data_IF_505670889052
#
_entry.id   IF_505670889052
#
_cell.length_a   1.000
_cell.length_b   1.000
_cell.length_c   1.000
_cell.angle_alpha   90.00
_cell.angle_beta   90.00
_cell.angle_gamma   90.00
#
_symmetry.space_group_name_H-M   'P 1'
#
loop_
_entity.id
_entity.type
_entity.pdbx_description
1 polymer ?
#
# COMPACT_ATOMS: atom_id res chain seq x y z
N UNK A 1 -26.04 29.87 -0.51
CA UNK A 1 -25.11 28.12 0.32
C UNK A 1 -24.36 28.58 1.59
N UNK A 2 -24.65 29.02 2.65
CA UNK A 2 -23.51 29.19 3.46
C UNK A 2 -23.03 28.36 4.55
N UNK A 3 -22.17 27.62 4.19
CA UNK A 3 -21.27 26.88 4.59
C UNK A 3 -21.17 26.53 6.29
N UNK A 4 -21.90 25.17 7.15
CA UNK A 4 -22.16 25.43 8.03
C UNK A 4 -20.65 24.70 8.28
N UNK A 5 -19.83 25.40 9.05
CA UNK A 5 -18.17 24.72 9.47
C UNK A 5 -17.87 24.91 11.19
N UNK A 6 -19.58 25.06 11.81
CA UNK A 6 -19.73 25.09 13.43
C UNK A 6 -19.17 24.11 14.02
N UNK A 7 -19.71 22.64 13.47
CA UNK A 7 -19.05 21.43 13.91
C UNK A 7 -17.72 21.09 13.78
N UNK A 8 -16.28 21.83 13.26
CA UNK A 8 -15.63 21.57 12.84
C UNK A 8 -14.65 21.66 14.48
N UNK A 9 -14.52 22.47 15.33
CA UNK A 9 -14.15 22.31 16.63
C UNK A 9 -14.11 20.83 17.80
N UNK A 10 -15.25 21.07 17.22
CA UNK A 10 -15.66 19.59 18.44
C UNK A 10 -14.95 17.88 17.47
N UNK A 11 -14.70 17.96 16.43
CA UNK A 11 -14.60 17.12 15.69
C UNK A 11 -12.99 16.86 15.16
N UNK A 12 -12.05 18.28 15.57
CA UNK A 12 -10.65 18.44 15.71
C UNK A 12 -9.98 17.30 15.86
N UNK A 13 -10.29 16.95 16.92
CA UNK A 13 -9.25 15.46 17.92
C UNK A 13 -9.35 13.82 16.72
N UNK A 14 -11.02 13.68 16.23
CA UNK A 14 -11.28 12.70 15.64
C UNK A 14 -10.64 12.94 14.39
N UNK A 15 -10.77 13.95 13.77
CA UNK A 15 -9.87 14.70 12.16
C UNK A 15 -8.82 14.41 12.56
N UNK A 16 -8.02 14.98 12.87
CA UNK A 16 -6.39 14.35 13.68
C UNK A 16 -5.89 12.87 13.64
N UNK A 17 -6.84 12.05 14.41
CA UNK A 17 -6.64 10.79 14.20
C UNK A 17 -7.48 9.99 12.85
N UNK A 18 -8.44 10.14 12.10
CA UNK A 18 -8.56 10.07 11.07
C UNK A 18 -7.50 10.20 10.08
N UNK A 19 -7.10 11.36 9.83
CA UNK A 19 -5.57 11.73 9.21
C UNK A 19 -4.85 10.65 9.44
N UNK A 20 -4.48 10.36 10.58
CA UNK A 20 -3.08 9.55 11.31
C UNK A 20 -3.19 8.43 11.09
N UNK A 21 -4.50 7.47 10.96
CA UNK A 21 -5.00 6.00 10.50
C UNK A 21 -4.90 6.08 9.17
N UNK A 22 -5.41 7.19 8.22
CA UNK A 22 -4.97 6.92 7.23
C UNK A 22 -3.40 7.28 6.33
N UNK A 23 -3.05 8.06 7.15
CA UNK A 23 -1.15 8.09 6.94
C UNK A 23 -0.25 6.75 7.28
N UNK A 24 -0.63 6.52 8.30
CA UNK A 24 0.40 5.29 9.00
C UNK A 24 -0.28 3.76 7.91
N UNK A 25 -1.45 3.89 7.71
CA UNK A 25 -1.86 2.76 6.57
C UNK A 25 -1.41 2.48 5.98
N UNK A 26 -1.54 3.49 5.02
CA UNK A 26 -0.36 3.97 4.07
C UNK A 26 0.89 3.88 3.61
N UNK A 27 1.48 4.12 4.34
CA UNK A 27 3.22 4.09 4.88
C UNK A 27 3.29 2.67 5.31
N UNK A 28 3.08 2.16 5.81
CA UNK A 28 2.94 0.82 6.74
C UNK A 28 2.78 -0.24 5.27
N UNK A 29 1.62 -0.06 4.83
CA UNK A 29 1.26 -1.02 3.47
C UNK A 29 2.03 -0.96 2.10
N UNK A 30 2.29 0.57 2.10
CA UNK A 30 3.11 0.19 0.98
C UNK A 30 4.61 0.27 1.28
N UNK A 31 4.83 0.27 2.76
CA UNK A 31 6.47 -0.27 2.81
C UNK A 31 6.55 -2.01 2.51
N UNK A 32 5.25 -2.50 3.41
CA UNK A 32 5.28 -4.14 3.17
C UNK A 32 5.09 -4.66 1.90
N UNK A 33 4.15 -4.28 1.78
CA UNK A 33 3.65 -4.43 0.06
C UNK A 33 4.90 -4.18 -1.26
N UNK A 34 5.50 -3.12 -0.70
CA UNK A 34 7.45 -3.22 -1.34
C UNK A 34 8.47 -4.18 -1.22
N UNK A 35 8.26 -4.61 -0.35
CA UNK A 35 9.19 -5.38 0.47
C UNK A 35 8.72 -6.20 -0.32
N UNK A 36 7.43 -6.98 -0.43
CA UNK A 36 7.04 -8.59 -1.39
C UNK A 36 7.06 -8.34 -2.76
N UNK A 37 6.87 -7.10 -3.37
CA UNK A 37 7.15 -6.89 -4.51
C UNK A 37 8.16 -6.86 -5.12
N UNK A 38 9.24 -6.62 -4.24
CA UNK A 38 10.46 -6.67 -4.77
C UNK A 38 10.73 -7.99 -5.06
N UNK A 39 10.74 -8.94 -4.05
CA UNK A 39 10.66 -10.23 -4.81
C UNK A 39 9.59 -10.89 -5.36
N UNK A 40 8.26 -10.65 -5.59
CA UNK A 40 7.65 -10.97 -6.77
C UNK A 40 7.96 -10.65 -8.01
N UNK A 41 8.34 -9.15 -8.02
CA UNK A 41 8.62 -8.40 -9.33
C UNK A 41 10.42 -9.05 -10.11
N UNK A 42 10.80 -9.75 -9.48
CA UNK A 42 12.64 -10.45 -9.24
C UNK A 42 11.97 -11.16 -9.60
N UNK A 43 11.02 -12.39 -8.90
CA UNK A 43 10.70 -13.87 -9.47
C UNK A 43 10.32 -13.95 -10.62
N UNK A 44 9.23 -13.42 -11.88
CA UNK A 44 8.46 -13.11 -12.74
C UNK A 44 9.64 -12.31 -13.63
N UNK A 45 10.58 -11.57 -13.61
CA UNK A 45 11.76 -11.02 -14.19
C UNK A 45 12.67 -11.98 -14.60
N UNK A 46 13.39 -13.21 -13.69
CA UNK A 46 14.62 -13.91 -13.43
C UNK A 46 14.51 -15.21 -12.80
N UNK A 47 13.65 -15.22 -12.16
CA UNK A 47 13.86 -16.28 -11.38
C UNK A 47 12.79 -17.77 -12.45
N UNK A 48 13.52 -18.89 -11.81
CA UNK A 48 12.46 -20.07 -12.92
C UNK A 48 11.64 -20.12 -12.37
N UNK A 49 10.97 -20.67 -13.89
CA UNK A 49 9.66 -21.11 -13.43
C UNK A 49 8.43 -21.20 -12.64
N UNK A 50 9.24 -22.08 -11.67
CA UNK A 50 7.97 -22.70 -10.60
C UNK A 50 7.58 -21.45 -9.68
N UNK A 51 8.77 -20.65 -9.57
CA UNK A 51 9.05 -18.93 -8.80
C UNK A 51 8.00 -18.22 -10.04
N UNK A 52 8.12 -18.33 -11.11
CA UNK A 52 7.65 -17.17 -11.82
C UNK A 52 6.03 -17.24 -12.20
N UNK A 53 5.85 -18.20 -12.43
CA UNK A 53 4.35 -18.65 -12.67
C UNK A 53 3.22 -18.33 -10.91
N UNK A 54 3.75 -18.60 -9.89
CA UNK A 54 2.81 -18.27 -8.79
C UNK A 54 2.91 -17.07 -8.48
N UNK A 55 3.85 -16.24 -8.55
CA UNK A 55 4.16 -15.03 -8.39
C UNK A 55 2.99 -13.73 -9.77
N UNK A 56 3.04 -14.85 -11.02
CA UNK A 56 2.65 -14.11 -11.73
C UNK A 56 0.46 -14.08 -11.56
N UNK A 57 0.70 -15.66 -11.15
CA UNK A 57 -0.92 -15.92 -10.94
C UNK A 57 -1.00 -15.17 -9.59
N UNK A 58 -0.47 -14.82 -8.55
CA UNK A 58 -0.84 -14.13 -7.25
C UNK A 58 -0.91 -12.54 -8.50
N UNK A 59 -0.19 -12.09 -8.86
CA UNK A 59 -0.37 -10.45 -9.01
C UNK A 59 -1.46 -10.65 -10.02
N UNK A 60 -2.10 -10.91 -11.20
CA UNK A 60 -3.03 -11.70 -11.62
C UNK A 60 -4.57 -11.24 -10.93
N UNK A 61 -4.50 -12.29 -10.14
CA UNK A 61 -5.95 -12.53 -9.45
C UNK A 61 -5.60 -11.45 -8.35
N UNK A 62 -4.69 -10.67 -7.18
CA UNK A 62 -5.00 -9.67 -6.91
C UNK A 62 -5.93 -8.26 -7.46
N UNK A 63 -4.94 -7.90 -8.86
CA UNK A 63 -5.32 -6.72 -9.64
C UNK A 63 -6.30 -7.38 -10.00
N UNK A 64 -6.98 -8.88 -10.68
CA UNK A 64 -8.56 -8.75 -11.14
C UNK A 64 -9.41 -8.73 -10.22
N UNK A 65 -9.07 -9.11 -8.84
CA UNK A 65 -10.32 -8.69 -7.83
C UNK A 65 -10.48 -7.50 -7.32
N UNK A 66 -11.76 -7.23 -7.10
CA UNK A 66 -12.03 -5.99 -6.53
C UNK A 66 -11.33 -5.78 -4.76
N UNK A 67 -10.63 -4.64 -4.75
CA UNK A 67 -10.00 -4.98 -3.30
C UNK A 67 -10.87 -4.78 -1.47
N UNK A 68 -12.28 -4.18 -2.11
CA UNK A 68 -13.26 -4.39 -1.34
C UNK A 68 -13.67 -5.98 -0.81
N UNK A 69 -13.46 -6.69 -1.62
CA UNK A 69 -13.91 -8.03 -1.70
C UNK A 69 -12.57 -9.17 -1.07
N UNK A 70 -11.52 -8.66 -1.18
CA UNK A 70 -10.56 -9.28 -0.50
C UNK A 70 -10.32 -8.64 1.02
N UNK A 71 -10.43 -7.28 1.21
CA UNK A 71 -10.40 -7.16 2.25
C UNK A 71 -11.60 -7.67 3.55
N UNK A 72 -13.45 -8.12 3.01
CA UNK A 72 -14.43 -8.64 3.37
C UNK A 72 -13.64 -10.06 3.51
N UNK A 73 -13.37 -10.67 2.49
CA UNK A 73 -12.55 -11.88 2.48
C UNK A 73 -11.78 -12.68 3.71
N UNK A 74 -10.76 -11.63 4.22
CA UNK A 74 -10.06 -11.54 5.11
C UNK A 74 -10.55 -11.61 6.47
N UNK A 75 -11.25 -9.95 6.66
CA UNK A 75 -12.05 -9.95 7.73
C UNK A 75 -12.77 -10.59 8.14
N UNK A 76 -13.84 -10.81 7.61
CA UNK A 76 -15.19 -11.74 7.84
C UNK A 76 -14.81 -13.63 7.50
N UNK A 77 -13.68 -13.78 6.83
CA UNK A 77 -13.65 -15.29 6.79
C UNK A 77 -12.58 -15.44 7.91
N UNK A 78 -11.26 -14.88 7.80
CA UNK A 78 -10.14 -15.04 8.92
C UNK A 78 -10.87 -15.00 10.65
N UNK A 79 -11.47 -13.95 10.65
CA UNK A 79 -11.99 -13.06 12.13
C UNK A 79 -13.18 -14.40 12.39
N UNK A 80 -14.04 -14.99 11.79
CA UNK A 80 -14.62 -16.43 12.03
C UNK A 80 -14.07 -17.65 12.03
N UNK A 81 -12.95 -17.79 11.26
CA UNK A 81 -11.69 -18.61 11.82
C UNK A 81 -11.38 -18.82 12.92
N UNK A 82 -10.42 -17.96 13.20
CA UNK A 82 -9.62 -17.75 14.03
C UNK A 82 -10.10 -18.13 15.62
N UNK A 83 -11.14 -17.51 15.76
CA UNK A 83 -12.22 -18.06 17.12
C UNK A 83 -12.44 -19.19 17.21
N UNK A 84 -12.18 -20.06 16.22
CA UNK A 84 -12.46 -21.72 16.39
C UNK A 84 -11.30 -22.35 17.43
N UNK A 85 -10.10 -21.72 17.81
CA UNK A 85 -9.14 -22.39 17.72
C UNK A 85 -9.12 -21.81 19.21
N UNK A 86 -8.97 -22.67 20.48
CA UNK A 86 -9.04 -22.15 21.90
C UNK A 86 -7.36 -21.75 22.50
N UNK A 87 -6.54 -22.27 21.53
CA UNK A 87 -5.30 -22.20 21.85
C UNK A 87 -5.17 -21.04 21.29
N UNK A 88 -5.22 -19.92 20.21
CA UNK A 88 -5.25 -18.76 19.59
C UNK A 88 -6.09 -17.78 20.94
N UNK A 89 -7.14 -18.29 21.05
CA UNK A 89 -7.61 -17.06 22.02
C UNK A 89 -6.91 -16.81 23.42
N UNK A 90 -6.54 -18.03 23.85
CA UNK A 90 -5.48 -17.96 25.15
C UNK A 90 -4.20 -17.13 24.84
N UNK A 91 -3.86 -16.95 23.69
CA UNK A 91 -2.08 -16.59 23.29
C UNK A 91 -2.11 -15.27 23.18
N UNK A 92 -0.73 -14.55 23.35
CA UNK A 92 -0.33 -13.62 23.52
C UNK A 92 -1.06 -12.78 21.95
N UNK A 93 -1.12 -13.53 20.35
CA UNK A 93 -1.83 -12.51 19.83
C UNK A 93 -3.06 -12.40 19.70
N UNK A 94 -3.70 -13.00 20.89
CA UNK A 94 -5.20 -12.71 20.44
C UNK A 94 -6.06 -11.45 20.82
N UNK A 95 -5.19 -10.41 21.65
CA UNK A 95 -5.45 -8.48 21.25
C UNK A 95 -5.43 -8.40 19.97
N UNK A 96 -4.30 -8.81 19.13
CA UNK A 96 -4.15 -8.26 18.07
C UNK A 96 -4.90 -8.76 17.19
N UNK A 97 -5.49 -10.25 16.91
CA UNK A 97 -6.47 -10.62 15.65
C UNK A 97 -7.76 -10.98 16.12
N UNK A 98 -8.36 -10.17 17.21
CA UNK A 98 -9.40 -9.79 17.37
C UNK A 98 -9.96 -8.47 16.67
N UNK A 99 -8.89 -7.32 16.86
CA UNK A 99 -8.97 -5.80 15.95
C UNK A 99 -8.85 -5.68 14.64
N UNK A 100 -9.62 -5.16 14.11
CA UNK A 100 -10.29 -4.91 12.96
C UNK A 100 -8.79 -4.51 12.10
N UNK A 101 -7.99 -3.58 12.52
CA UNK A 101 -6.51 -3.27 11.86
C UNK A 101 -5.80 -4.02 11.35
N UNK A 102 -5.27 -5.25 11.90
CA UNK A 102 -4.57 -6.20 10.98
C UNK A 102 -5.23 -6.55 9.88
N UNK A 103 -6.22 -6.57 9.78
CA UNK A 103 -6.97 -7.62 8.65
C UNK A 103 -7.01 -5.87 7.29
N UNK A 104 -7.12 -5.31 8.15
CA UNK A 104 -7.01 -3.95 6.63
C UNK A 104 -5.42 -3.64 6.50
N UNK A 105 -4.46 -3.88 7.23
CA UNK A 105 -3.08 -4.07 7.04
C UNK A 105 -2.41 -5.15 6.23
N UNK A 106 -3.34 -6.09 6.55
CA UNK A 106 -2.88 -7.16 5.66
C UNK A 106 -3.54 -7.16 4.29
N UNK A 107 -4.84 -6.72 3.92
CA UNK A 107 -5.15 -6.70 2.81
C UNK A 107 -4.42 -5.27 1.72
N UNK A 108 -4.42 -4.54 2.51
CA UNK A 108 -3.78 -3.47 1.28
C UNK A 108 -2.33 -3.49 0.81
N UNK A 109 -1.77 -4.17 1.62
CA UNK A 109 -0.93 -4.89 2.12
C UNK A 109 -0.45 -6.18 0.41
N UNK A 110 -1.28 -6.67 0.60
CA UNK A 110 -1.06 -8.08 -0.13
C UNK A 110 -1.94 -7.26 -1.47
N UNK A 111 -2.89 -6.15 -1.46
CA UNK A 111 -3.28 -5.37 -2.62
C UNK A 111 -1.59 -4.46 -3.25
N UNK A 112 -1.43 -3.81 -2.62
CA UNK A 112 0.07 -3.12 -2.93
C UNK A 112 0.68 -4.14 -3.51
N UNK A 113 0.96 -5.17 -2.69
CA UNK A 113 2.01 -6.47 -3.30
C UNK A 113 1.76 -6.45 -4.85
N UNK A 114 0.68 -7.20 -5.37
CA UNK A 114 0.29 -7.41 -6.29
C UNK A 114 0.44 -6.38 -7.63
N UNK A 115 -0.12 -5.25 -7.34
CA UNK A 115 0.06 -3.90 -8.10
C UNK A 115 2.27 -3.57 -8.12
N UNK A 116 2.30 -3.33 -7.32
CA UNK A 116 4.10 -3.29 -7.39
C UNK A 116 4.92 -4.27 -8.03
N UNK A 117 3.97 -5.42 -7.64
CA UNK A 117 4.40 -6.16 -8.10
C UNK A 117 5.44 -6.50 -9.74
N UNK A 118 3.78 -6.25 -10.11
CA UNK A 118 4.30 -5.88 -11.92
C UNK A 118 4.88 -4.58 -12.03
N UNK A 119 4.64 -3.53 -11.15
CA UNK A 119 5.37 -2.58 -11.32
C UNK A 119 7.38 -2.90 -11.76
N UNK A 120 7.12 -3.69 -10.33
CA UNK A 120 8.90 -3.98 -10.25
C UNK A 120 9.17 -4.99 -11.39
N UNK A 121 8.46 -5.77 -11.40
CA UNK A 121 8.83 -6.83 -12.89
C UNK A 121 9.04 -6.44 -14.04
N UNK A 122 8.48 -4.96 -14.36
CA UNK A 122 8.48 -4.37 -15.26
C UNK A 122 10.11 -3.11 -15.71
N UNK A 123 10.19 -2.66 -14.44
CA UNK A 123 11.19 -1.93 -13.89
C UNK A 123 12.76 -3.00 -14.18
N UNK A 124 12.26 -4.55 -13.73
CA UNK A 124 13.78 -5.37 -13.62
C UNK A 124 14.20 -5.71 -14.96
N UNK A 125 12.79 -5.89 -15.77
CA UNK A 125 13.28 -6.22 -17.29
C UNK A 125 13.48 -4.85 -17.76
N UNK A 126 13.44 -3.71 -17.56
CA UNK A 126 13.88 -2.20 -17.96
C UNK A 126 15.55 -2.23 -18.04
N UNK A 127 15.94 -2.96 -16.96
CA UNK A 127 17.03 -3.07 -16.64
C UNK A 127 18.51 -3.11 -17.92
N UNK A 128 19.20 -2.35 -18.34
CA UNK A 128 20.31 -2.96 -20.11
C UNK A 128 21.04 -4.20 -19.17
N UNK A 129 20.40 -5.01 -20.42
CA UNK A 129 21.21 -6.37 -19.77
C UNK A 129 22.63 -6.31 -20.34
N UNK A 130 23.76 -5.32 -21.58
CA UNK A 130 25.03 -4.87 -21.25
C UNK A 130 25.36 -4.98 -19.75
N UNK A 131 24.65 -4.45 -18.58
CA UNK A 131 24.99 -4.00 -17.47
C UNK A 131 25.28 -5.41 -16.41
N UNK A 132 24.16 -6.01 -16.63
CA UNK A 132 24.29 -7.53 -16.20
C UNK A 132 25.04 -8.31 -16.72
N UNK A 133 25.39 -8.56 -17.89
CA UNK A 133 26.49 -9.11 -18.61
C UNK A 133 28.04 -8.79 -17.86
N UNK A 134 27.95 -7.22 -18.17
CA UNK A 134 29.40 -7.19 -17.91
C UNK A 134 29.40 -7.25 -16.12
N UNK A 135 28.70 -7.19 -15.14
CA UNK A 135 29.10 -7.16 -14.31
C UNK A 135 29.19 -9.16 -14.01
N UNK A 136 28.80 -9.69 -14.52
CA UNK A 136 28.79 -11.46 -14.49
C UNK A 136 30.15 -11.53 -15.50
N UNK A 137 30.92 -11.28 -16.16
CA UNK A 137 31.84 -11.19 -16.77
C UNK A 137 33.49 -10.99 -16.00
N UNK A 138 32.99 -9.83 -14.96
CA UNK A 138 34.03 -9.29 -14.19
C UNK A 138 34.03 -10.52 -12.63
N UNK A 139 32.86 -11.60 -12.44
CA UNK A 139 32.85 -12.52 -11.97
C UNK A 139 32.60 -11.94 -10.77
N UNK A 140 31.02 -11.41 -11.02
CA UNK A 140 30.37 -10.82 -9.43
C UNK A 140 29.60 -11.99 -9.05
N UNK A 141 29.12 -12.43 -8.00
CA UNK A 141 28.22 -12.93 -6.92
C UNK A 141 26.74 -12.63 -7.76
N UNK A 142 25.87 -13.74 -8.27
CA UNK A 142 24.45 -13.26 -8.31
C UNK A 142 23.74 -12.43 -6.79
N UNK A 143 24.03 -12.37 -5.58
CA UNK A 143 23.45 -11.85 -4.86
C UNK A 143 24.27 -10.36 -5.09
N UNK A 144 25.35 -10.19 -4.78
CA UNK A 144 25.70 -8.56 -4.97
C UNK A 144 26.00 -8.44 -6.35
N UNK A 145 25.62 -8.83 -7.95
CA UNK A 145 24.77 -8.05 -8.77
C UNK A 145 23.79 -7.57 -8.52
N UNK A 146 22.65 -8.47 -7.57
CA UNK A 146 21.01 -8.16 -7.27
C UNK A 146 21.29 -6.80 -6.88
N UNK A 147 22.08 -7.03 -5.51
CA UNK A 147 22.00 -5.76 -4.41
C UNK A 147 22.57 -4.35 -5.36
N UNK A 148 23.74 -4.27 -5.56
CA UNK A 148 24.72 -3.51 -6.26
C UNK A 148 24.42 -2.59 -7.22
N UNK A 149 23.03 -3.81 -8.27
CA UNK A 149 23.20 -3.18 -9.70
C UNK A 149 21.99 -3.27 -10.02
N UNK A 150 21.27 -4.37 -10.05
CA UNK A 150 20.12 -4.63 -10.61
C UNK A 150 18.94 -4.35 -9.46
N UNK A 151 19.26 -4.38 -8.70
CA UNK A 151 17.74 -3.74 -7.59
C UNK A 151 17.68 -1.77 -7.41
N UNK A 152 18.91 -1.54 -7.34
CA UNK A 152 19.28 -0.29 -7.53
C UNK A 152 18.45 0.40 -8.86
N UNK A 153 18.90 -0.15 -9.77
CA UNK A 153 18.45 0.60 -11.17
C UNK A 153 16.98 0.34 -11.57
N UNK A 154 16.64 -0.71 -11.14
CA UNK A 154 15.02 -1.13 -10.76
C UNK A 154 14.16 -0.45 -9.78
N UNK A 155 14.51 0.16 -8.78
CA UNK A 155 13.71 1.06 -7.95
C UNK A 155 13.82 2.42 -8.70
N UNK A 156 14.97 2.57 -9.11
CA UNK A 156 15.20 3.85 -9.99
C UNK A 156 14.17 4.13 -10.97
N UNK A 157 13.83 3.59 -12.03
CA UNK A 157 13.22 3.22 -12.55
C UNK A 157 11.35 2.97 -12.46
N UNK A 158 11.50 2.30 -10.94
CA UNK A 158 9.97 1.79 -10.83
C UNK A 158 8.97 3.40 -9.92
N UNK A 159 10.17 4.21 -9.64
CA UNK A 159 9.83 5.23 -8.30
C UNK A 159 9.01 6.02 -9.14
N UNK A 160 8.59 6.85 -10.31
CA UNK A 160 7.94 7.73 -10.59
C UNK A 160 6.50 7.22 -10.50
N UNK A 161 6.57 5.51 -11.17
CA UNK A 161 5.08 4.30 -10.99
C UNK A 161 5.09 4.59 -9.72
N UNK A 162 5.94 3.94 -9.03
CA UNK A 162 5.15 3.98 -7.44
C UNK A 162 4.95 4.99 -6.86
N UNK A 163 5.21 6.16 -7.11
CA UNK A 163 4.59 7.49 -6.52
C UNK A 163 2.65 7.31 -6.71
N UNK A 164 2.92 7.09 -8.13
CA UNK A 164 1.50 7.02 -8.46
C UNK A 164 0.58 5.68 -7.87
N UNK A 165 1.25 4.47 -7.58
CA UNK A 165 0.77 3.73 -6.98
C UNK A 165 0.41 4.19 -5.40
N UNK A 166 0.98 5.23 -4.82
CA UNK A 166 1.15 5.45 -3.42
C UNK A 166 -0.13 5.97 -3.16
N UNK A 167 -0.20 7.03 -4.42
CA UNK A 167 -1.53 7.66 -3.97
C UNK A 167 -2.76 7.20 -3.87
N UNK A 168 -2.58 5.90 -5.34
CA UNK A 168 -4.03 5.28 -5.40
C UNK A 168 -4.51 4.38 -4.10
N UNK A 169 -3.18 3.60 -3.21
CA UNK A 169 -3.24 3.21 -2.13
C UNK A 169 -3.81 3.74 -0.89
N UNK A 170 -3.46 5.20 -0.81
CA UNK A 170 -3.99 6.09 0.15
C UNK A 170 -5.86 6.36 -0.54
N UNK A 171 -5.57 6.66 -1.54
CA UNK A 171 -7.43 6.68 -2.07
C UNK A 171 -8.22 5.60 -1.74
N UNK A 172 -7.66 4.26 -1.23
CA UNK A 172 -8.30 2.63 -1.54
C UNK A 172 -8.44 2.67 0.31
N UNK A 173 -8.10 3.45 1.45
CA UNK A 173 -8.64 3.35 2.97
C UNK A 173 -9.52 3.66 2.81
N UNK A 174 -10.73 4.40 2.40
CA UNK A 174 -11.90 4.26 3.08
C UNK A 174 -12.43 2.91 2.89
N UNK A 175 -11.64 2.42 2.35
CA UNK A 175 -12.46 1.31 2.16
C UNK A 175 -12.47 -0.11 3.72
N UNK A 176 -11.43 0.53 4.22
CA UNK A 176 -11.05 0.11 5.56
C UNK A 176 -12.41 0.41 6.78
N UNK A 177 -13.23 1.60 6.25
CA UNK A 177 -14.57 1.75 7.01
C UNK A 177 -15.18 0.72 7.41
N UNK A 178 -15.32 -0.21 6.56
CA UNK A 178 -16.12 -1.04 5.82
C UNK A 178 -16.16 -1.86 7.05
N UNK A 179 -14.82 -1.74 7.78
CA UNK A 179 -14.42 -3.07 8.63
C UNK A 179 -14.10 -2.52 9.99
N UNK A 180 -14.90 -1.28 10.34
CA UNK A 180 -14.96 -0.61 11.12
C UNK A 180 -13.25 -0.24 11.87
N UNK A 181 -12.76 0.20 10.92
CA UNK A 181 -11.00 0.51 11.31
C UNK A 181 -11.32 2.51 10.67
N UNK A 182 -11.15 3.61 11.73
CA UNK A 182 -11.58 4.48 11.88
C UNK A 182 -10.62 5.46 11.18
N UNK A 183 -10.74 5.73 9.73
CA UNK A 183 -9.96 6.40 8.98
C UNK A 183 -10.39 7.94 8.87
N UNK A 184 -10.27 8.69 7.88
CA UNK A 184 -10.60 10.18 7.74
C UNK A 184 -11.93 10.11 7.33
N UNK A 185 -12.06 9.25 5.95
CA UNK A 185 -13.55 9.24 5.77
C UNK A 185 -14.81 8.58 6.83
N UNK A 186 -14.30 7.97 7.43
CA UNK A 186 -14.88 7.27 8.87
C UNK A 186 -15.38 8.41 9.34
N UNK A 187 -14.63 9.33 9.86
CA UNK A 187 -14.36 10.68 10.43
C UNK A 187 -15.51 10.99 9.64
N UNK A 188 -15.63 11.73 8.44
CA UNK A 188 -16.70 12.61 7.69
C UNK A 188 -17.62 11.87 7.71
N UNK A 189 -18.17 10.20 7.41
CA UNK A 189 -19.55 9.64 7.92
C UNK A 189 -19.81 9.96 9.59
N UNK A 190 -19.29 9.83 10.44
CA UNK A 190 -19.62 9.85 11.48
C UNK A 190 -20.15 11.64 12.24
N UNK A 191 -19.51 12.78 11.60
CA UNK A 191 -20.04 14.12 11.39
C UNK A 191 -21.05 13.88 10.76
N UNK A 192 -21.40 13.76 9.66
CA UNK A 192 -22.71 13.44 8.65
C UNK A 192 -23.73 12.92 9.65
N UNK A 193 -23.52 11.38 10.68
CA UNK A 193 -24.70 10.82 11.05
C UNK A 193 -24.84 12.24 12.45
N UNK A 194 -24.13 12.23 12.98
CA UNK A 194 -24.22 13.12 14.50
C UNK A 194 -25.34 14.79 13.82
N UNK A 195 -24.70 15.20 12.71
CA UNK A 195 -24.74 16.66 12.57
C UNK A 195 -26.23 16.45 11.64
N UNK A 196 -26.47 15.72 10.66
CA UNK A 196 -27.57 15.59 9.43
C UNK A 196 -26.47 16.31 8.51
N UNK A 197 -25.45 16.98 8.66
CA UNK A 197 -24.73 17.65 7.51
C UNK A 197 -24.06 16.80 6.71
N UNK A 198 -24.14 16.95 5.65
CA UNK A 198 -23.43 16.20 4.36
C UNK A 198 -22.32 16.78 3.86
N UNK A 199 -22.45 17.73 2.93
CA UNK A 199 -21.63 18.80 1.95
C UNK A 199 -20.75 19.28 2.73
N UNK A 200 -20.14 19.72 3.72
CA UNK A 200 -19.29 20.04 4.43
C UNK A 200 -18.11 19.52 4.84
N UNK A 201 -18.48 18.12 5.33
CA UNK A 201 -17.63 17.12 6.08
C UNK A 201 -16.82 16.25 4.74
N UNK A 202 -17.15 16.54 3.65
CA UNK A 202 -17.31 15.67 2.09
C UNK A 202 -15.99 16.78 1.38
N UNK A 203 -16.60 17.71 1.70
CA UNK A 203 -15.80 18.92 1.23
C UNK A 203 -14.01 19.23 2.06
N UNK A 204 -14.21 18.96 3.40
CA UNK A 204 -13.29 18.70 4.18
C UNK A 204 -11.97 17.63 3.81
N UNK A 205 -13.19 16.41 3.52
CA UNK A 205 -12.35 14.95 3.25
C UNK A 205 -11.89 15.28 2.10
N UNK A 206 -12.28 15.86 0.84
CA UNK A 206 -11.73 16.09 -0.44
C UNK A 206 -10.23 17.33 -0.33
N UNK A 207 -10.17 17.81 0.54
CA UNK A 207 -9.36 18.73 0.41
C UNK A 207 -8.19 18.04 1.40
N UNK A 208 -8.55 17.18 2.66
CA UNK A 208 -7.50 16.46 2.90
C UNK A 208 -6.94 16.00 2.20
N UNK A 209 -7.40 14.60 1.52
CA UNK A 209 -7.02 13.99 0.36
C UNK A 209 -6.21 14.76 -0.47
N UNK A 210 -6.98 15.80 -1.37
CA UNK A 210 -5.81 16.51 -1.88
C UNK A 210 -4.55 16.87 -1.25
N UNK A 211 -4.62 17.21 -0.01
CA UNK A 211 -3.32 18.04 0.48
C UNK A 211 -2.49 16.41 1.17
N UNK A 212 -3.10 15.21 1.24
CA UNK A 212 -1.87 13.91 1.23
C UNK A 212 -1.83 13.88 0.27
N UNK A 213 -2.50 13.54 -0.83
CA UNK A 213 -1.70 13.61 -2.30
C UNK A 213 -0.65 14.02 -2.76
N UNK A 214 -0.48 15.68 -2.73
CA UNK A 214 0.04 16.65 -2.74
C UNK A 214 1.61 16.19 -2.31
N UNK A 215 1.65 15.89 -0.88
CA UNK A 215 2.77 15.99 -0.12
C UNK A 215 3.10 14.29 -0.27
N UNK A 216 2.55 13.21 -0.99
CA UNK A 216 3.28 12.03 -1.57
C UNK A 216 4.15 12.16 -2.48
N UNK A 217 3.38 12.95 -3.81
CA UNK A 217 3.74 13.60 -4.89
C UNK A 217 5.25 14.49 -5.09
N UNK A 218 4.88 15.18 -3.83
CA UNK A 218 6.10 15.95 -3.64
C UNK A 218 7.63 15.03 -2.72
N UNK A 219 7.29 14.49 -2.12
CA UNK A 219 8.37 13.78 -1.23
C UNK A 219 8.69 12.60 -2.64
N UNK A 220 8.33 11.73 -3.16
CA UNK A 220 8.41 10.96 -4.13
C UNK A 220 9.86 12.11 -5.52
N UNK A 221 8.88 13.52 -5.80
CA UNK A 221 9.69 14.48 -6.43
C UNK A 221 11.03 14.41 -6.10
N UNK A 222 11.11 14.86 -4.97
CA UNK A 222 12.65 14.93 -3.94
C UNK A 222 13.44 14.34 -4.15
N UNK A 223 12.62 12.43 -3.87
CA UNK A 223 13.01 11.55 -3.45
C UNK A 223 13.84 10.84 -5.02
N UNK A 224 13.42 11.78 -6.22
CA UNK A 224 13.48 11.34 -7.77
C UNK A 224 14.90 12.09 -7.93
N UNK A 225 14.43 13.46 -7.41
CA UNK A 225 15.86 14.38 -7.43
C UNK A 225 17.10 14.07 -6.96
N UNK A 226 17.02 13.45 -6.43
CA UNK A 226 18.48 12.89 -5.42
C UNK A 226 18.92 12.00 -6.13
N UNK A 227 18.42 11.32 -6.88
CA UNK A 227 19.13 10.18 -7.49
C UNK A 227 20.01 10.67 -8.46
N UNK A 228 20.83 9.93 -8.93
CA UNK A 228 21.66 10.12 -10.16
C UNK A 228 21.01 9.78 -11.42
N UNK A 229 21.35 11.23 -12.71
CA UNK A 229 20.56 11.03 -13.81
C UNK A 229 21.66 9.97 -14.68
N UNK A 230 22.32 9.20 -14.15
CA UNK A 230 22.91 8.28 -14.99
C UNK A 230 22.17 6.94 -14.60
N UNK A 231 21.91 6.48 -14.34
CA UNK A 231 20.70 5.25 -13.70
C UNK A 231 19.11 5.41 -14.75
N UNK A 232 19.25 6.51 -15.43
CA UNK A 232 17.72 6.50 -16.27
C UNK A 232 17.81 5.64 -17.75
#
# INVERSE_FOLDING_TARGET
>A
FLLDWGWLPRYLPLIAQGVWTTLWLTVVTMSLGMVLAIGLGFAQAAGPMWLAWPARVYCTIIRGTPLLLQLWLLYFGLGAFFPQFPELRQSFLWPILREAWPYAVLALTLSAAGYEGEVMRGAFRGVPHGQIEAARAMGMPRFTLFRRIWLPQALHRALPTIAGETVLQMKSTPLVATITVLDIYSVARRVTQDTFIVYEPLVLLAIVYIIIAGLIVLFFRKLEARLPARMA
#
